data_IF_786620007462
#
_entry.id   IF_786620007462
#
_cell.length_a   1.000
_cell.length_b   1.000
_cell.length_c   1.000
_cell.angle_alpha   90.00
_cell.angle_beta   90.00
_cell.angle_gamma   90.00
#
_symmetry.space_group_name_H-M   'P 1'
#
loop_
_entity.id
_entity.type
_entity.pdbx_description
1 polymer ?
#
# COMPACT_ATOMS: atom_id res chain seq x y z
N UNK A 1 5.73 -0.97 6.64
CA UNK A 1 4.83 -1.57 6.87
C UNK A 1 5.11 -2.96 7.70
N UNK A 2 5.64 -3.70 7.06
CA UNK A 2 5.97 -5.13 7.67
C UNK A 2 6.48 -5.27 8.70
N UNK A 3 7.91 -4.76 9.01
CA UNK A 3 8.81 -4.54 10.28
C UNK A 3 8.03 -4.17 11.71
N UNK A 4 7.18 -2.93 11.15
CA UNK A 4 6.37 -2.74 12.26
C UNK A 4 5.18 -3.26 12.88
N UNK A 5 4.48 -3.72 11.74
CA UNK A 5 3.59 -4.90 11.94
C UNK A 5 4.13 -6.20 13.03
N UNK A 6 5.57 -7.00 12.62
CA UNK A 6 5.97 -7.96 13.55
C UNK A 6 6.45 -7.36 14.77
N UNK A 7 7.03 -6.31 15.12
CA UNK A 7 7.93 -6.01 15.90
C UNK A 7 7.16 -4.89 17.35
N UNK A 8 6.34 -4.50 16.49
CA UNK A 8 6.04 -3.26 17.58
C UNK A 8 3.99 -3.99 17.85
N UNK A 9 3.14 -4.37 16.37
CA UNK A 9 2.20 -4.50 16.33
C UNK A 9 1.59 -6.06 17.18
N UNK A 10 2.63 -6.74 17.01
CA UNK A 10 2.67 -7.74 17.78
C UNK A 10 2.26 -9.59 16.44
N UNK A 11 2.16 -9.05 15.27
CA UNK A 11 1.74 -9.34 14.27
C UNK A 11 2.92 -10.56 13.51
N UNK A 12 3.34 -11.28 14.32
CA UNK A 12 4.84 -12.14 13.96
C UNK A 12 4.33 -13.39 12.52
N UNK A 13 5.01 -13.13 11.66
CA UNK A 13 4.95 -13.57 10.11
C UNK A 13 4.31 -12.70 9.28
N UNK A 14 3.64 -11.03 9.98
CA UNK A 14 2.91 -10.42 8.67
C UNK A 14 3.99 -9.87 7.66
N UNK A 15 3.41 -10.33 6.68
CA UNK A 15 4.21 -10.50 5.06
C UNK A 15 3.23 -9.90 3.89
N UNK A 16 3.64 -9.96 2.88
CA UNK A 16 3.17 -9.09 1.73
C UNK A 16 2.61 -10.95 0.99
N UNK A 17 1.22 -10.71 0.59
CA UNK A 17 0.72 -11.54 -0.76
C UNK A 17 1.86 -11.83 -1.68
N UNK A 18 2.78 -11.05 -2.41
CA UNK A 18 3.67 -10.72 -3.10
C UNK A 18 4.48 -11.96 -2.89
N UNK A 19 4.84 -11.92 -1.38
CA UNK A 19 5.84 -13.34 -0.87
C UNK A 19 5.41 -14.56 -0.72
N UNK A 20 3.94 -14.36 0.35
CA UNK A 20 3.07 -15.89 0.73
C UNK A 20 1.94 -15.42 0.81
N UNK A 21 1.17 -15.96 -0.11
CA UNK A 21 -0.56 -15.93 -0.95
C UNK A 21 -1.23 -16.51 0.18
N UNK A 22 -0.48 -17.28 1.12
CA UNK A 22 -1.19 -17.98 2.28
C UNK A 22 -0.84 -17.48 3.84
N UNK A 23 -0.13 -16.27 3.75
CA UNK A 23 0.33 -15.87 5.23
C UNK A 23 -1.00 -15.62 6.28
N UNK A 24 -0.63 -15.90 7.25
CA UNK A 24 -1.43 -15.46 8.71
C UNK A 24 -2.13 -13.95 8.27
N UNK A 25 -1.01 -13.22 8.09
CA UNK A 25 -1.22 -11.42 8.36
C UNK A 25 -0.65 -10.75 6.66
N UNK A 26 -1.38 -10.93 6.14
CA UNK A 26 -1.50 -10.16 4.61
C UNK A 26 -1.39 -8.53 4.61
N UNK A 27 -0.36 -8.14 5.09
CA UNK A 27 -0.69 -6.61 5.60
C UNK A 27 0.02 -5.62 4.57
N UNK A 28 0.18 -6.18 2.97
CA UNK A 28 0.38 -5.19 1.49
C UNK A 28 -0.14 -6.72 1.18
N UNK A 29 -1.18 -6.17 0.10
CA UNK A 29 -1.91 -7.36 -0.87
C UNK A 29 -2.27 -6.41 -1.90
N UNK A 30 -2.81 -7.48 -3.23
CA UNK A 30 -3.41 -6.97 -4.27
C UNK A 30 -5.01 -6.09 -3.64
N UNK A 31 -5.53 -5.28 -4.12
CA UNK A 31 -6.63 -4.19 -3.73
C UNK A 31 -7.68 -6.15 -3.95
N UNK A 32 -8.74 -6.16 -3.53
CA UNK A 32 -9.60 -7.07 -3.74
C UNK A 32 -10.64 -7.00 -4.83
N UNK A 33 -10.70 -6.05 -5.24
CA UNK A 33 -11.06 -5.75 -6.53
C UNK A 33 -10.11 -5.91 -8.04
N UNK A 34 -8.74 -6.53 -7.70
CA UNK A 34 -7.99 -6.79 -8.24
C UNK A 34 -7.70 -8.41 -8.30
N UNK A 35 -7.76 -9.38 -7.12
CA UNK A 35 -7.70 -10.45 -7.07
C UNK A 35 -8.26 -11.40 -8.21
N UNK A 36 -9.53 -11.47 -8.49
CA UNK A 36 -10.45 -12.01 -9.75
C UNK A 36 -9.63 -11.74 -11.07
N UNK A 37 -8.70 -10.97 -11.24
CA UNK A 37 -8.78 -10.39 -12.74
C UNK A 37 -7.60 -11.36 -13.30
N UNK A 38 -7.79 -12.57 -13.82
CA UNK A 38 -7.20 -13.09 -14.51
C UNK A 38 -5.55 -12.81 -15.34
N UNK A 39 -5.72 -11.16 -15.65
CA UNK A 39 -4.84 -10.69 -16.69
C UNK A 39 -4.42 -9.20 -15.41
N UNK A 40 -3.47 -9.68 -14.57
CA UNK A 40 -2.43 -9.10 -13.63
C UNK A 40 -1.76 -7.84 -14.25
N UNK A 41 -2.28 -7.45 -15.81
CA UNK A 41 -1.90 -6.72 -16.68
C UNK A 41 -2.72 -4.95 -15.79
N UNK A 42 -4.14 -5.41 -15.25
CA UNK A 42 -5.09 -4.27 -15.40
C UNK A 42 -4.43 -3.68 -13.70
N UNK A 43 -3.50 -4.24 -12.93
CA UNK A 43 -3.67 -4.05 -11.42
C UNK A 43 -2.74 -2.78 -11.16
N UNK A 44 -1.99 -3.21 -12.15
CA UNK A 44 -0.67 -1.72 -11.82
C UNK A 44 -1.33 -0.29 -11.88
N UNK A 45 -1.01 0.57 -10.55
CA UNK A 45 -0.94 1.78 -10.20
C UNK A 45 0.09 2.71 -11.03
N UNK A 46 0.22 3.07 -12.25
CA UNK A 46 0.76 3.59 -13.33
C UNK A 46 0.79 5.05 -13.60
N UNK A 47 1.61 5.85 -13.24
CA UNK A 47 1.26 6.95 -13.77
C UNK A 47 1.11 8.46 -12.52
N UNK A 48 0.35 9.55 -13.19
CA UNK A 48 0.44 10.39 -12.13
C UNK A 48 -0.89 10.23 -11.13
N UNK A 49 -1.07 10.19 -9.90
CA UNK A 49 -2.38 9.86 -9.35
C UNK A 49 -2.14 11.25 -7.90
N UNK A 50 -3.12 11.36 -7.19
CA UNK A 50 -3.63 12.45 -6.41
C UNK A 50 -3.32 11.76 -5.13
N UNK A 51 -2.62 12.53 -4.24
CA UNK A 51 -2.17 12.02 -2.85
C UNK A 51 -2.80 12.94 -2.29
N UNK A 52 -3.76 13.14 -1.10
CA UNK A 52 -4.42 13.71 -0.14
C UNK A 52 -3.10 14.11 1.13
N UNK A 53 -2.21 15.14 1.71
CA UNK A 53 -1.29 15.28 2.81
C UNK A 53 -2.15 15.41 3.77
N UNK A 54 -2.10 14.84 4.85
CA UNK A 54 -2.70 15.22 5.91
C UNK A 54 -1.66 16.45 6.85
N UNK A 55 -2.47 17.50 6.95
CA UNK A 55 -2.34 18.40 7.81
C UNK A 55 -1.65 18.40 9.03
N UNK A 56 -0.01 19.06 9.89
CA UNK A 56 0.30 18.82 10.64
C UNK A 56 2.07 18.04 10.52
N UNK A 57 1.42 17.30 9.49
CA UNK A 57 2.58 16.20 9.32
C UNK A 57 3.63 16.27 8.24
N UNK A 58 4.79 15.79 8.89
CA UNK A 58 6.27 16.40 8.45
C UNK A 58 6.09 16.68 6.61
N UNK A 59 5.50 15.60 6.04
CA UNK A 59 4.71 15.75 4.16
C UNK A 59 4.20 17.16 3.93
N UNK A 60 2.95 17.14 5.07
CA UNK A 60 2.50 18.74 4.65
C UNK A 60 3.36 19.31 4.72
N UNK A 61 4.19 19.69 5.57
CA UNK A 61 5.55 20.87 5.86
C UNK A 61 6.47 20.60 4.57
N UNK A 62 6.77 19.80 4.64
CA UNK A 62 7.43 19.58 2.90
C UNK A 62 6.99 20.25 1.69
N UNK A 63 5.79 20.40 1.46
CA UNK A 63 4.85 20.35 0.59
C UNK A 63 4.31 21.40 0.31
N UNK A 64 3.75 21.80 1.36
CA UNK A 64 2.92 22.88 1.57
C UNK A 64 1.24 22.92 1.09
N UNK A 65 1.11 21.99 1.10
CA UNK A 65 -0.43 21.85 0.09
C UNK A 65 -1.14 20.36 0.54
N UNK A 66 -2.15 20.50 0.40
CA UNK A 66 -3.47 19.47 0.88
C UNK A 66 -3.42 18.11 0.01
N UNK A 67 -3.21 18.54 -1.32
CA UNK A 67 -3.36 17.62 -2.63
C UNK A 67 -2.25 17.59 -3.77
N UNK A 68 -1.67 16.72 -3.30
CA UNK A 68 -0.48 17.13 -4.08
C UNK A 68 -0.51 15.59 -5.81
N UNK A 69 0.27 16.08 -6.52
CA UNK A 69 -0.07 15.15 -7.64
C UNK A 69 1.37 14.11 -7.72
N UNK A 70 1.64 12.99 -7.52
CA UNK A 70 2.64 12.25 -7.60
C UNK A 70 3.02 11.19 -8.56
N UNK A 71 4.08 10.64 -9.02
CA UNK A 71 3.89 9.42 -9.94
C UNK A 71 4.17 8.21 -9.46
N UNK A 72 3.01 7.22 -9.40
CA UNK A 72 3.34 5.65 -9.14
C UNK A 72 3.91 4.93 -10.07
N UNK A 73 4.59 4.15 -9.69
CA UNK A 73 4.74 2.74 -10.47
C UNK A 73 4.44 1.45 -9.29
N UNK A 74 3.49 0.97 -9.17
CA UNK A 74 3.11 -0.31 -7.88
C UNK A 74 2.16 -0.78 -8.30
N UNK A 75 1.94 -2.58 -7.90
CA UNK A 75 0.60 -2.71 -7.69
C UNK A 75 0.16 -3.29 -6.64
N UNK A 76 1.24 -3.93 -5.64
CA UNK A 76 0.62 -3.94 -4.45
C UNK A 76 0.52 -2.70 -3.29
N UNK A 77 -0.91 -3.19 -2.72
CA UNK A 77 -1.04 -1.77 -1.53
C UNK A 77 -1.04 -2.16 -0.47
N UNK A 78 -1.19 -1.23 0.79
CA UNK A 78 -1.73 -2.01 2.34
C UNK A 78 -2.99 -2.63 2.01
N UNK A 79 -2.81 -3.30 2.79
CA UNK A 79 -4.18 -4.35 2.76
C UNK A 79 -5.12 -3.44 4.03
N UNK A 80 -6.59 -2.98 4.03
CA UNK A 80 -7.29 -2.48 4.98
C UNK A 80 -8.40 -3.21 5.26
N UNK A 81 -8.32 -4.59 5.19
CA UNK A 81 -9.69 -5.61 5.71
C UNK A 81 -8.66 -6.22 7.28
#
# INVERSE_FOLDING_TARGET
>A
VMEFARNVCGMEGATSSEFDENAKYKVIDLMSDQVDVDKKGGTMRLGIYPCKVEAGTKTHEAYGEDLIYERHRHRYEFNNE
#
